data_IF_142373627367
#
_entry.id   IF_142373627367
#
_cell.length_a   1.000
_cell.length_b   1.000
_cell.length_c   1.000
_cell.angle_alpha   90.00
_cell.angle_beta   90.00
_cell.angle_gamma   90.00
#
_symmetry.space_group_name_H-M   'P 1'
#
loop_
_entity.id
_entity.type
_entity.pdbx_description
1 polymer ?
#
# COMPACT_ATOMS: atom_id res chain seq x y z
N UNK A 1 -29.67 -17.41 9.09
CA UNK A 1 -29.28 -18.95 9.53
C UNK A 1 -27.99 -18.95 8.74
N UNK A 2 -26.68 -18.55 9.49
CA UNK A 2 -25.50 -18.26 9.32
C UNK A 2 -24.70 -20.07 9.56
N UNK A 3 -24.30 -20.19 7.65
CA UNK A 3 -23.65 -21.52 7.99
C UNK A 3 -22.12 -21.41 8.19
N UNK A 4 -22.29 -21.85 9.17
CA UNK A 4 -20.45 -22.04 10.53
C UNK A 4 -19.52 -23.27 9.91
N UNK A 5 -18.61 -22.55 8.86
CA UNK A 5 -17.77 -23.88 8.26
C UNK A 5 -16.19 -23.80 9.07
N UNK A 6 -15.88 -24.70 9.53
CA UNK A 6 -14.93 -24.82 10.25
C UNK A 6 -13.90 -25.70 9.75
N UNK A 7 -12.88 -25.68 9.47
CA UNK A 7 -11.83 -26.60 9.19
C UNK A 7 -10.64 -26.74 10.56
N UNK A 8 -9.88 -27.41 11.03
CA UNK A 8 -9.66 -28.38 11.68
C UNK A 8 -7.93 -28.24 11.85
N UNK A 9 -7.04 -27.33 12.20
CA UNK A 9 -5.49 -27.40 11.53
C UNK A 9 -4.80 -27.66 13.45
N UNK A 10 -4.26 -27.94 13.98
CA UNK A 10 -4.00 -28.05 15.54
C UNK A 10 -4.85 -27.57 16.52
N UNK A 11 -4.52 -27.81 17.64
CA UNK A 11 -5.24 -27.79 19.14
C UNK A 11 -5.20 -26.34 19.83
N UNK A 12 -5.07 -25.13 19.46
CA UNK A 12 -5.11 -23.88 19.64
C UNK A 12 -5.30 -22.80 18.67
N UNK A 13 -7.00 -22.78 19.13
CA UNK A 13 -7.54 -21.39 18.83
C UNK A 13 -6.94 -20.28 18.67
N UNK A 14 -6.49 -20.02 17.56
CA UNK A 14 -6.44 -18.36 17.27
C UNK A 14 -6.71 -17.58 16.56
N UNK A 15 -7.12 -16.40 16.33
CA UNK A 15 -8.34 -15.62 15.66
C UNK A 15 -7.89 -15.89 14.52
N UNK A 16 -8.88 -15.57 13.18
CA UNK A 16 -8.65 -15.12 12.00
C UNK A 16 -8.54 -14.08 11.53
N UNK A 17 -7.39 -12.84 11.70
CA UNK A 17 -7.17 -11.89 11.23
C UNK A 17 -5.32 -11.81 11.14
N UNK A 18 -5.49 -11.83 10.47
CA UNK A 18 -4.03 -11.57 9.15
C UNK A 18 -3.50 -12.33 8.15
N UNK A 19 -4.49 -12.35 7.27
CA UNK A 19 -3.76 -11.84 5.46
C UNK A 19 -3.37 -10.60 5.34
N UNK A 20 -2.87 -9.98 5.89
CA UNK A 20 -2.63 -8.38 5.67
C UNK A 20 -2.27 -7.38 4.85
N UNK A 21 -3.02 -7.29 4.23
CA UNK A 21 -3.21 -6.22 2.89
C UNK A 21 -4.14 -5.34 3.10
N UNK A 22 -4.16 -4.82 4.22
CA UNK A 22 -5.81 -4.60 5.43
C UNK A 22 -6.04 -2.88 4.47
N UNK A 23 -7.51 -2.56 4.50
CA UNK A 23 -8.94 -3.65 4.39
C UNK A 23 -9.89 -2.95 3.55
N UNK A 24 -10.48 -4.00 2.97
CA UNK A 24 -11.65 -2.72 1.93
C UNK A 24 -12.30 -1.87 2.62
N UNK A 25 -12.31 -2.02 4.07
CA UNK A 25 -13.14 -1.32 5.37
C UNK A 25 -12.27 -0.77 5.94
N UNK A 26 -11.56 0.43 5.81
CA UNK A 26 -10.91 1.28 7.29
C UNK A 26 -11.90 2.20 7.43
N UNK A 27 -12.65 1.91 8.45
CA UNK A 27 -12.59 2.80 9.29
C UNK A 27 -11.19 3.19 10.32
N UNK A 28 -11.04 4.23 10.60
CA UNK A 28 -10.58 5.15 11.95
C UNK A 28 -9.25 4.73 11.73
N UNK A 29 -8.52 5.71 11.05
CA UNK A 29 -7.25 5.76 11.25
C UNK A 29 -6.98 6.36 12.85
N UNK A 30 -6.96 5.99 13.90
CA UNK A 30 -6.68 6.57 14.89
C UNK A 30 -5.42 6.14 15.97
N UNK A 31 -4.23 6.90 16.22
CA UNK A 31 -2.85 6.87 16.40
C UNK A 31 -2.05 7.76 15.65
N UNK A 32 -2.07 8.78 16.17
CA UNK A 32 -1.39 10.58 16.37
C UNK A 32 -0.33 9.99 17.43
N UNK A 33 0.77 9.11 17.28
CA UNK A 33 1.39 9.53 18.56
C UNK A 33 2.43 10.82 18.22
N UNK A 34 2.30 11.89 19.10
CA UNK A 34 3.04 12.93 19.09
C UNK A 34 4.23 12.38 19.14
N UNK A 35 5.29 12.92 18.55
CA UNK A 35 6.95 12.65 19.11
C UNK A 35 7.00 13.17 19.92
N UNK A 36 6.93 12.81 21.47
CA UNK A 36 7.16 13.64 22.69
C UNK A 36 8.87 13.68 22.56
N UNK A 37 9.80 14.53 22.20
CA UNK A 37 10.62 14.97 22.46
C UNK A 37 11.37 16.21 21.85
N UNK A 38 12.12 17.05 22.53
CA UNK A 38 12.69 18.44 22.15
C UNK A 38 13.39 17.49 21.75
N UNK A 39 13.60 17.90 20.25
CA UNK A 39 15.23 17.81 19.34
C UNK A 39 15.56 19.15 19.26
N UNK A 40 16.61 18.78 19.99
CA UNK A 40 18.14 19.79 20.39
C UNK A 40 18.34 20.23 18.62
N UNK A 41 18.03 21.65 18.34
CA UNK A 41 18.28 22.24 17.07
C UNK A 41 19.77 22.90 17.81
N UNK A 42 20.44 21.44 17.11
CA UNK A 42 22.01 22.32 16.41
C UNK A 42 21.84 21.64 14.81
N UNK A 43 22.14 22.80 14.06
CA UNK A 43 21.62 23.10 12.55
C UNK A 43 22.77 22.46 12.19
N UNK A 44 22.87 21.39 11.97
CA UNK A 44 23.47 20.45 10.68
C UNK A 44 23.49 20.73 9.62
N UNK A 45 23.73 21.65 8.15
CA UNK A 45 23.27 21.76 6.94
C UNK A 45 22.76 20.09 6.48
N UNK A 46 21.84 20.06 6.41
CA UNK A 46 20.75 18.68 5.94
C UNK A 46 20.49 19.53 4.26
N UNK A 47 21.63 18.99 3.64
CA UNK A 47 21.81 19.11 2.17
C UNK A 47 20.89 17.88 1.97
N UNK A 48 19.61 18.51 1.63
CA UNK A 48 18.50 17.87 1.50
C UNK A 48 18.76 17.23 0.08
N UNK A 49 19.66 16.31 -0.26
CA UNK A 49 20.28 15.35 -1.29
C UNK A 49 19.14 13.82 -1.05
N UNK A 50 17.98 13.72 -1.85
CA UNK A 50 17.38 12.30 -1.88
C UNK A 50 18.72 11.35 -2.42
N UNK A 51 19.23 10.32 -1.94
CA UNK A 51 20.18 9.35 -2.16
C UNK A 51 20.11 9.07 -3.50
N UNK A 52 21.28 9.27 -4.34
CA UNK A 52 21.21 8.85 -5.55
C UNK A 52 22.02 7.58 -5.68
N UNK A 53 21.45 6.39 -5.35
CA UNK A 53 21.93 5.24 -5.35
C UNK A 53 21.17 4.55 -6.37
N UNK A 54 22.33 4.05 -7.29
CA UNK A 54 22.38 3.18 -8.74
C UNK A 54 21.31 2.09 -8.09
N UNK A 55 20.42 1.31 -8.38
CA UNK A 55 20.02 0.02 -8.19
C UNK A 55 19.32 -0.77 -8.99
N UNK A 56 20.05 -1.67 -9.58
CA UNK A 56 19.43 -2.80 -10.28
C UNK A 56 18.40 -3.30 -9.91
N UNK A 57 17.69 -3.37 -11.08
CA UNK A 57 16.37 -4.78 -10.68
C UNK A 57 16.64 -5.85 -10.59
N UNK A 58 16.67 -6.59 -9.38
CA UNK A 58 17.08 -7.84 -8.70
C UNK A 58 15.74 -8.88 -8.54
N UNK A 59 15.95 -10.11 -9.42
CA UNK A 59 14.62 -10.63 -9.18
C UNK A 59 14.86 -11.09 -7.15
N UNK A 60 13.28 -10.76 -6.48
CA UNK A 60 13.11 -11.28 -5.42
C UNK A 60 12.20 -11.99 -5.18
N UNK A 61 12.22 -13.73 -4.89
CA UNK A 61 11.57 -14.54 -4.90
C UNK A 61 10.33 -14.41 -3.54
N UNK A 62 10.56 -13.12 -2.55
CA UNK A 62 9.37 -13.53 -1.55
C UNK A 62 8.52 -12.40 -2.04
N UNK A 63 8.88 -11.55 -3.19
CA UNK A 63 7.68 -10.67 -3.84
C UNK A 63 7.04 -11.00 -5.12
N UNK A 64 7.64 -12.57 -5.39
CA UNK A 64 7.26 -12.87 -6.78
C UNK A 64 6.25 -14.46 -6.29
N UNK A 65 6.62 -14.57 -5.32
CA UNK A 65 5.63 -15.85 -4.62
C UNK A 65 4.02 -15.32 -4.37
N UNK A 66 3.89 -16.46 -4.34
CA UNK A 66 2.06 -16.52 -4.34
C UNK A 66 2.00 -16.85 -2.35
N UNK A 67 1.10 -16.12 -2.30
CA UNK A 67 0.43 -15.53 -0.72
C UNK A 67 1.06 -16.65 0.42
N UNK A 68 1.86 -16.41 1.07
CA UNK A 68 2.42 -16.96 2.09
C UNK A 68 3.17 -15.98 3.41
N UNK A 69 3.01 -16.46 4.73
CA UNK A 69 3.24 -15.30 6.24
C UNK A 69 4.29 -14.29 5.53
N UNK A 70 5.38 -15.62 5.37
CA UNK A 70 7.17 -14.54 5.03
C UNK A 70 6.33 -13.35 3.54
N UNK A 71 5.66 -13.55 2.66
CA UNK A 71 5.60 -13.07 1.42
C UNK A 71 4.55 -11.67 1.72
N UNK A 72 3.82 -12.00 2.73
CA UNK A 72 2.91 -11.15 3.23
C UNK A 72 2.81 -10.29 4.01
N UNK A 73 4.03 -10.41 5.02
CA UNK A 73 5.07 -10.12 5.84
C UNK A 73 6.07 -9.00 4.97
N UNK A 74 6.80 -9.33 4.03
CA UNK A 74 7.52 -8.30 2.95
C UNK A 74 6.44 -7.65 2.13
N UNK A 75 5.22 -7.49 1.75
CA UNK A 75 4.82 -6.47 0.98
C UNK A 75 4.17 -5.06 1.98
N UNK A 76 3.56 -6.49 3.20
CA UNK A 76 3.32 -5.00 3.79
C UNK A 76 4.57 -4.10 4.27
N UNK A 77 5.56 -4.40 4.50
CA UNK A 77 6.75 -3.82 4.96
C UNK A 77 6.99 -2.40 4.61
N UNK A 78 6.47 -2.61 2.61
CA UNK A 78 6.12 -1.55 1.49
C UNK A 78 5.87 -0.40 2.22
N UNK A 79 5.07 -0.75 2.69
CA UNK A 79 4.33 0.55 3.55
C UNK A 79 5.02 1.05 4.85
N UNK A 80 5.64 2.53 5.25
CA UNK A 80 6.22 2.76 6.44
C UNK A 80 4.85 2.76 7.38
N UNK A 81 5.50 2.97 8.93
CA UNK A 81 4.24 3.33 9.97
C UNK A 81 3.47 3.97 9.51
N UNK A 82 2.09 4.44 9.49
CA UNK A 82 1.27 5.41 8.89
C UNK A 82 0.86 5.23 7.47
N UNK A 83 1.41 4.58 6.65
CA UNK A 83 0.79 3.71 5.36
C UNK A 83 1.05 4.68 4.76
N UNK A 84 2.50 5.66 4.73
CA UNK A 84 2.57 6.19 3.71
C UNK A 84 1.79 7.63 3.88
N UNK A 85 0.96 7.70 4.62
CA UNK A 85 0.64 9.40 4.92
C UNK A 85 1.25 9.88 5.74
N UNK A 86 1.83 11.15 5.45
CA UNK A 86 2.12 12.79 5.94
C UNK A 86 1.12 13.66 6.43
N UNK A 87 1.08 14.13 7.79
CA UNK A 87 1.14 15.57 8.35
C UNK A 87 1.30 16.56 7.76
N UNK A 88 0.36 17.57 7.55
CA UNK A 88 0.50 19.07 7.50
C UNK A 88 -0.85 20.13 8.09
N UNK A 89 0.04 20.58 8.99
CA UNK A 89 -0.76 21.39 9.91
C UNK A 89 -1.65 22.49 9.30
N UNK A 90 -1.58 23.00 8.20
CA UNK A 90 -2.10 23.70 7.71
C UNK A 90 -1.73 23.76 5.96
N UNK A 91 -2.75 22.65 5.39
CA UNK A 91 -2.34 22.71 3.53
C UNK A 91 -2.93 23.87 2.68
N UNK A 92 -4.09 24.54 3.31
CA UNK A 92 -3.68 25.57 2.27
C UNK A 92 -3.01 26.54 2.33
N UNK A 93 -2.28 26.52 3.27
CA UNK A 93 -1.04 27.55 3.04
C UNK A 93 -0.26 27.20 1.99
N UNK A 94 -0.03 26.00 1.47
CA UNK A 94 0.66 25.33 0.14
C UNK A 94 -0.13 25.27 -0.75
N UNK A 95 -0.95 25.30 -0.78
CA UNK A 95 -1.80 25.84 -2.07
C UNK A 95 -2.62 24.20 -2.42
N UNK A 96 -2.33 23.15 -1.07
CA UNK A 96 -3.23 22.19 -1.65
C UNK A 96 -4.85 21.88 -1.19
N UNK A 97 -5.36 21.13 -1.76
CA UNK A 97 -6.60 21.30 -1.60
C UNK A 97 -6.92 20.16 -0.14
N UNK A 98 -7.97 21.04 0.49
CA UNK A 98 -8.58 20.01 1.53
C UNK A 98 -8.26 18.28 1.88
N UNK A 99 -6.84 18.33 2.80
CA UNK A 99 -6.81 16.99 3.21
C UNK A 99 -7.67 16.37 4.03
N UNK A 100 -7.77 14.64 4.74
CA UNK A 100 -8.26 14.22 5.21
C UNK A 100 -7.94 15.19 6.69
N UNK A 101 -9.02 15.51 7.83
CA UNK A 101 -9.61 16.32 8.76
C UNK A 101 -9.10 15.38 10.02
N UNK A 102 -8.02 16.08 10.91
CA UNK A 102 -7.12 15.60 11.82
C UNK A 102 -7.40 16.46 13.09
N UNK A 103 -7.86 16.08 14.31
CA UNK A 103 -7.34 17.21 15.54
C UNK A 103 -6.84 18.05 15.37
N UNK A 104 -5.16 17.93 14.79
CA UNK A 104 -4.30 18.85 14.89
C UNK A 104 -3.88 19.82 13.32
N UNK A 105 -4.31 18.89 12.73
CA UNK A 105 -4.41 19.57 11.02
C UNK A 105 -5.06 18.38 9.90
N UNK A 106 -4.05 18.16 8.90
CA UNK A 106 -4.68 17.71 7.35
C UNK A 106 -3.89 17.10 7.27
N UNK A 107 -3.98 15.21 7.28
CA UNK A 107 -3.10 14.24 6.19
C UNK A 107 -3.52 14.18 4.68
N UNK A 108 -2.62 13.64 4.08
CA UNK A 108 -2.31 13.52 2.59
C UNK A 108 -1.47 12.67 2.15
N UNK A 109 -2.22 11.44 1.43
CA UNK A 109 -1.25 10.36 0.76
C UNK A 109 -0.21 10.64 0.10
N UNK A 110 1.11 10.06 0.43
CA UNK A 110 1.86 10.13 -0.75
C UNK A 110 1.86 9.18 -1.98
N UNK A 111 1.98 9.81 -2.62
CA UNK A 111 1.11 9.03 -4.41
C UNK A 111 2.19 7.21 -4.67
N UNK A 112 3.04 7.20 -4.21
CA UNK A 112 4.03 6.52 -5.00
C UNK A 112 3.71 5.12 -3.33
N UNK A 113 3.08 5.19 -2.44
CA UNK A 113 2.52 4.32 -1.08
C UNK A 113 1.31 3.77 -1.34
N UNK A 114 0.75 5.09 -2.35
CA UNK A 114 -0.31 4.59 -2.92
C UNK A 114 -0.37 3.69 -3.81
N UNK A 115 0.36 3.68 -4.47
CA UNK A 115 0.96 2.84 -5.93
C UNK A 115 1.09 1.50 -5.66
N UNK A 116 1.67 1.36 -4.26
CA UNK A 116 2.25 -0.05 -3.70
C UNK A 116 0.70 -0.56 -3.06
N UNK A 117 0.50 0.30 -2.53
CA UNK A 117 -0.86 -0.34 -1.98
C UNK A 117 -1.59 -0.97 -2.72
N UNK A 118 -2.05 0.02 -3.96
CA UNK A 118 -2.98 -0.73 -4.98
C UNK A 118 -2.71 -2.26 -5.79
N UNK A 119 -1.20 -1.89 -6.05
CA UNK A 119 -0.29 -3.42 -6.21
C UNK A 119 -0.70 -4.60 -5.17
N UNK A 120 -0.27 -4.25 -3.91
CA UNK A 120 -0.46 -5.39 -3.65
C UNK A 120 -2.00 -5.45 -2.97
N UNK A 121 -3.21 -4.98 -3.47
CA UNK A 121 -4.04 -5.65 -3.60
C UNK A 121 -4.55 -6.27 -4.88
N UNK A 122 -4.14 -5.77 -6.26
CA UNK A 122 -4.19 -6.26 -6.86
C UNK A 122 -3.74 -7.91 -6.97
N UNK A 123 -2.83 -7.65 -6.50
CA UNK A 123 -2.18 -9.23 -6.07
C UNK A 123 -3.09 -9.88 -4.94
N UNK A 124 -3.42 -9.63 -4.02
CA UNK A 124 -4.18 -10.20 -2.94
C UNK A 124 -5.50 -10.84 -4.10
N UNK A 125 -5.86 -10.00 -4.80
CA UNK A 125 -7.55 -10.22 -5.31
C UNK A 125 -6.96 -11.08 -6.84
N UNK A 126 -6.02 -11.33 -7.56
CA UNK A 126 -5.77 -12.37 -8.18
C UNK A 126 -5.07 -13.61 -7.45
N UNK A 127 -4.77 -14.04 -6.95
CA UNK A 127 -4.28 -14.93 -5.77
C UNK A 127 -5.51 -15.56 -5.41
N UNK A 128 -6.10 -14.64 -4.79
CA UNK A 128 -7.74 -15.42 -4.30
C UNK A 128 -8.64 -15.83 -5.20
N UNK A 129 -8.65 -15.16 -6.64
CA UNK A 129 -9.57 -15.03 -7.45
C UNK A 129 -8.33 -17.27 -8.06
N UNK A 130 -7.29 -16.96 -8.12
CA UNK A 130 -7.04 -18.11 -8.81
C UNK A 130 -6.68 -19.49 -8.31
N UNK A 131 -6.76 -19.22 -6.62
CA UNK A 131 -6.94 -20.28 -5.96
C UNK A 131 -8.74 -20.79 -5.17
N UNK A 132 -9.23 -19.47 -5.64
CA UNK A 132 -10.84 -19.80 -5.30
C UNK A 132 -11.67 -20.68 -6.45
N UNK A 133 -10.95 -21.01 -7.81
CA UNK A 133 -11.36 -21.35 -8.58
C UNK A 133 -11.02 -23.04 -8.88
N UNK A 134 -10.51 -23.53 -7.87
CA UNK A 134 -10.32 -24.77 -7.58
C UNK A 134 -11.73 -25.73 -7.51
N UNK A 135 -12.57 -24.83 -6.90
CA UNK A 135 -13.99 -26.01 -6.31
C UNK A 135 -15.11 -26.64 -6.85
N UNK A 136 -15.48 -25.91 -8.21
CA UNK A 136 -16.25 -27.07 -9.31
C UNK A 136 -16.01 -26.07 -10.66
N UNK A 137 -15.02 -26.03 -11.26
CA UNK A 137 -14.82 -25.02 -12.60
C UNK A 137 -14.31 -26.00 -13.48
N UNK A 138 -15.25 -25.61 -14.77
CA UNK A 138 -14.67 -26.22 -16.16
C UNK A 138 -12.52 -26.71 -16.11
N UNK A 139 -12.50 -27.66 -16.53
CA UNK A 139 -11.27 -28.14 -17.01
C UNK A 139 -9.93 -27.44 -17.25
N UNK A 140 -10.56 -26.27 -18.46
CA UNK A 140 -9.69 -25.31 -18.54
C UNK A 140 -10.02 -23.97 -17.69
N UNK A 141 -10.26 -23.75 -17.36
CA UNK A 141 -10.41 -22.34 -16.38
C UNK A 141 -9.66 -22.97 -15.07
N UNK A 142 -9.94 -24.14 -14.23
CA UNK A 142 -8.91 -24.97 -13.58
C UNK A 142 -7.08 -24.98 -13.47
N UNK A 143 -7.33 -25.73 -15.28
CA UNK A 143 -5.89 -25.65 -15.57
C UNK A 143 -5.05 -24.36 -16.02
N UNK A 144 -5.74 -23.29 -16.21
CA UNK A 144 -4.85 -22.07 -16.62
C UNK A 144 -4.68 -21.21 -14.93
N UNK A 145 -5.81 -21.63 -13.76
CA UNK A 145 -5.51 -21.55 -12.76
C UNK A 145 -4.43 -21.63 -12.42
N UNK A 146 -3.87 -22.93 -12.29
CA UNK A 146 -3.15 -23.79 -11.81
C UNK A 146 -2.09 -23.37 -12.51
N UNK A 147 -1.99 -22.95 -13.85
CA UNK A 147 -0.49 -22.73 -14.55
C UNK A 147 -0.24 -21.40 -13.93
N UNK A 148 -1.56 -20.24 -13.86
CA UNK A 148 -1.08 -18.99 -13.48
C UNK A 148 -0.51 -19.02 -11.71
N UNK A 149 -1.13 -20.19 -11.20
CA UNK A 149 -0.03 -20.48 -9.95
C UNK A 149 0.92 -20.98 -10.13
N UNK A 150 1.59 -21.48 -10.65
CA UNK A 150 2.76 -22.88 -11.13
C UNK A 150 3.58 -21.57 -12.36
N UNK A 151 3.33 -20.58 -12.95
CA UNK A 151 4.23 -19.91 -13.95
C UNK A 151 4.96 -18.53 -12.82
N UNK A 152 5.76 -18.41 -12.68
CA UNK A 152 6.59 -17.31 -12.25
C UNK A 152 5.70 -15.70 -12.82
N UNK A 153 5.33 -15.78 -13.73
CA UNK A 153 5.24 -14.23 -14.96
C UNK A 153 4.68 -13.55 -14.45
N UNK A 154 3.42 -13.81 -13.61
CA UNK A 154 2.28 -12.68 -12.75
C UNK A 154 3.18 -12.40 -11.35
N UNK A 155 3.89 -12.95 -10.70
CA UNK A 155 4.39 -12.86 -9.68
C UNK A 155 5.54 -11.49 -10.17
N UNK A 156 6.26 -12.14 -11.21
CA UNK A 156 7.57 -11.57 -11.65
C UNK A 156 7.42 -10.21 -11.91
N UNK A 157 6.24 -9.68 -12.56
CA UNK A 157 5.36 -8.69 -12.95
C UNK A 157 5.11 -7.67 -12.06
N UNK A 158 4.22 -7.92 -10.68
CA UNK A 158 4.45 -7.90 -9.60
C UNK A 158 5.28 -6.99 -8.73
N UNK A 159 6.69 -7.70 -8.72
CA UNK A 159 7.90 -7.43 -8.22
C UNK A 159 8.73 -6.27 -9.16
N UNK A 160 8.49 -6.33 -10.53
CA UNK A 160 8.88 -5.37 -11.19
C UNK A 160 8.58 -4.00 -11.11
N UNK A 161 6.94 -4.10 -11.21
CA UNK A 161 6.08 -3.19 -11.05
C UNK A 161 6.88 -2.32 -9.49
N UNK A 162 6.42 -3.14 -8.58
CA UNK A 162 7.00 -2.94 -7.17
C UNK A 162 8.35 -1.73 -6.89
N UNK A 163 9.61 -2.53 -7.74
CA UNK A 163 11.09 -1.95 -7.68
C UNK A 163 10.62 -0.25 -8.63
N UNK A 164 9.71 -0.74 -9.85
CA UNK A 164 9.19 0.35 -10.90
C UNK A 164 8.75 1.84 -10.14
N UNK A 165 8.08 1.54 -8.80
CA UNK A 165 7.27 2.38 -7.85
C UNK A 165 8.11 2.94 -7.50
N UNK A 166 9.19 1.87 -6.53
CA UNK A 166 9.82 2.77 -5.19
C UNK A 166 10.97 3.17 -5.85
N UNK A 167 11.41 3.25 -7.73
CA UNK A 167 12.56 4.03 -8.02
C UNK A 167 12.23 4.80 -8.19
N UNK A 168 10.96 5.19 -9.43
CA UNK A 168 10.28 6.58 -9.69
C UNK A 168 9.23 7.49 -8.34
N UNK A 169 9.65 6.29 -7.27
CA UNK A 169 9.14 7.36 -6.43
C UNK A 169 8.12 8.44 -6.29
N UNK A 170 7.37 8.47 -6.99
CA UNK A 170 6.19 9.34 -6.83
C UNK A 170 5.95 10.30 -5.75
N UNK A 171 6.37 11.64 -5.27
CA UNK A 171 6.24 12.26 -4.01
C UNK A 171 4.66 13.28 -3.90
N UNK A 172 4.25 13.28 -5.18
CA UNK A 172 3.05 13.67 -5.16
C UNK A 172 2.08 13.60 -3.77
N UNK A 173 1.44 14.57 -3.13
CA UNK A 173 0.36 14.52 -2.28
C UNK A 173 -0.81 14.30 -2.76
N UNK A 174 -1.73 13.38 -2.24
CA UNK A 174 -3.06 13.37 -2.41
C UNK A 174 -3.87 13.51 -1.75
N UNK A 175 -4.72 13.96 -1.96
CA UNK A 175 -5.85 14.43 -1.15
C UNK A 175 -7.23 13.23 -1.26
N UNK A 176 -7.99 13.16 -0.51
CA UNK A 176 -9.22 12.76 -0.45
C UNK A 176 -10.57 13.46 -1.34
N UNK A 177 -11.15 12.48 -2.01
CA UNK A 177 -12.57 13.13 -2.84
C UNK A 177 -13.57 13.30 -1.70
N UNK A 178 -14.48 14.60 -2.50
CA UNK A 178 -15.31 14.93 -1.74
C UNK A 178 -16.90 13.87 -1.73
N UNK A 179 -17.07 13.37 -0.42
CA UNK A 179 -18.52 12.64 -0.79
C UNK A 179 -19.72 13.42 -1.14
N UNK A 180 -20.75 12.90 -1.49
CA UNK A 180 -22.07 13.44 -1.18
C UNK A 180 -22.71 14.06 -0.15
N UNK A 181 -22.07 13.43 0.99
CA UNK A 181 -22.14 14.60 2.32
C UNK A 181 -21.36 15.36 2.73
N UNK A 182 -20.59 16.03 1.79
CA UNK A 182 -19.35 16.53 1.99
C UNK A 182 -18.16 15.78 2.53
N UNK A 183 -18.17 14.71 3.32
CA UNK A 183 -17.33 14.38 4.15
C UNK A 183 -16.00 14.00 3.30
N UNK A 184 -14.59 13.93 3.67
CA UNK A 184 -13.35 13.29 3.12
C UNK A 184 -12.61 12.71 3.91
N UNK A 185 -12.48 11.46 3.77
CA UNK A 185 -12.04 10.25 4.21
C UNK A 185 -10.93 9.43 3.15
N UNK A 186 -11.63 9.42 2.04
CA UNK A 186 -10.89 8.41 1.23
C UNK A 186 -9.89 9.20 -0.12
N UNK A 187 -8.55 8.33 -0.03
CA UNK A 187 -7.63 9.08 -1.38
C UNK A 187 -8.23 8.06 -2.37
N UNK A 188 -8.19 8.30 -3.82
CA UNK A 188 -8.57 7.06 -4.79
C UNK A 188 -7.43 7.29 -6.11
N UNK A 189 -6.50 7.87 -6.00
CA UNK A 189 -5.29 8.03 -6.81
C UNK A 189 -5.37 8.67 -8.05
N UNK A 190 -6.95 9.29 -8.16
CA UNK A 190 -7.07 10.19 -9.69
C UNK A 190 -6.66 11.55 -9.41
N UNK A 191 -6.49 12.25 -8.12
CA UNK A 191 -6.60 13.24 -7.70
C UNK A 191 -4.86 13.86 -6.95
N UNK A 192 -4.17 14.59 -7.87
CA UNK A 192 -2.86 14.47 -7.84
C UNK A 192 -2.43 16.08 -7.90
N UNK A 193 -1.98 16.73 -7.18
CA UNK A 193 -0.76 18.13 -7.64
C UNK A 193 0.68 17.41 -8.36
N UNK A 194 1.03 17.78 -9.47
CA UNK A 194 2.34 17.04 -9.93
C UNK A 194 3.16 18.50 -9.19
N UNK A 195 4.51 18.23 -8.73
CA UNK A 195 5.18 18.72 -8.32
C UNK A 195 5.65 18.49 -9.88
N UNK A 196 6.01 18.94 -11.20
CA UNK A 196 6.93 18.91 -11.88
C UNK A 196 7.86 19.77 -12.08
N UNK A 197 8.42 19.76 -11.20
CA UNK A 197 9.96 20.75 -11.13
C UNK A 197 10.54 20.06 -12.62
N UNK A 198 10.39 19.78 -13.49
CA UNK A 198 11.30 19.80 -15.05
C UNK A 198 12.16 20.71 -14.71
N UNK A 199 13.57 20.04 -14.02
CA UNK A 199 14.78 21.08 -13.98
C UNK A 199 15.25 20.82 -15.65
N UNK A 200 14.99 22.33 -15.99
CA UNK A 200 15.79 22.74 -17.20
C UNK A 200 16.91 22.75 -17.19
N UNK A 201 17.74 21.90 -18.39
CA UNK A 201 18.81 22.08 -18.60
C UNK A 201 18.88 22.70 -19.69
#
# INVERSE_FOLDING_TARGET
MALDIRYHIGDKFQTEQEYSILSSNDPEILGSSKPSGEVSTQGDNLRFGVPKEIRYFERNQTFIDPPSPESDIAWNKLLPDGRGYIYVENGAKYGLQPGVQKESGEIYSVSMFHQIHGLGVIRRDYYKLAMGIQTDDPTAVKEEAERQLAYEHTGHCFDYLRQAFECSADMTLEWPRTEKDGRRFKTEGMVFLTFVRARTQ
#
